data_IF_994814188652
#
_entry.id   IF_994814188652
#
_cell.length_a   1.000
_cell.length_b   1.000
_cell.length_c   1.000
_cell.angle_alpha   90.00
_cell.angle_beta   90.00
_cell.angle_gamma   90.00
#
_symmetry.space_group_name_H-M   'P 1'
#
loop_
_entity.id
_entity.type
_entity.pdbx_description
1 polymer ?
#
# COMPACT_ATOMS: atom_id res chain seq x y z
N UNK A 1 -10.41 -25.40 11.50
CA UNK A 1 -10.78 -26.47 12.59
C UNK A 1 -12.14 -26.83 12.64
N UNK A 2 -13.30 -26.20 12.07
CA UNK A 2 -14.78 -26.67 11.72
C UNK A 2 -14.80 -28.18 10.90
N UNK A 3 -14.00 -27.72 9.84
CA UNK A 3 -14.14 -28.82 8.57
C UNK A 3 -13.33 -30.03 8.94
N UNK A 4 -11.95 -30.17 9.96
CA UNK A 4 -11.09 -31.14 9.99
C UNK A 4 -11.76 -32.01 10.94
N UNK A 5 -12.41 -31.68 12.03
CA UNK A 5 -13.06 -32.03 13.38
C UNK A 5 -14.03 -33.07 12.76
N UNK A 6 -14.75 -32.95 11.04
CA UNK A 6 -16.00 -33.58 10.72
C UNK A 6 -15.31 -34.39 9.56
N UNK A 7 -14.40 -34.07 8.56
CA UNK A 7 -13.67 -34.60 7.66
C UNK A 7 -13.13 -36.04 8.02
N UNK A 8 -13.68 -37.31 6.99
CA UNK A 8 -13.01 -38.88 7.71
C UNK A 8 -12.40 -38.73 6.53
N UNK A 9 -11.03 -39.11 6.07
CA UNK A 9 -9.92 -38.94 5.39
C UNK A 9 -9.90 -40.86 5.12
N UNK A 10 -10.53 -40.88 3.90
CA UNK A 10 -9.90 -42.59 3.85
C UNK A 10 -9.60 -42.55 2.16
N UNK A 11 -8.81 -43.89 1.77
CA UNK A 11 -8.17 -43.81 0.62
C UNK A 11 -9.16 -43.93 -0.50
N UNK A 12 -9.03 -43.69 -1.77
CA UNK A 12 -10.53 -43.33 -2.59
C UNK A 12 -11.29 -44.80 -3.37
N UNK A 13 -10.29 -45.76 -3.03
CA UNK A 13 -10.79 -47.20 -3.30
C UNK A 13 -11.26 -47.66 -2.69
N UNK A 14 -11.35 -47.14 -1.35
CA UNK A 14 -12.38 -47.73 0.05
C UNK A 14 -13.87 -46.60 -0.48
N UNK A 15 -13.62 -45.60 -0.63
CA UNK A 15 -14.75 -44.95 -1.37
C UNK A 15 -15.20 -45.17 -2.11
N UNK A 16 -15.34 -45.69 -3.37
CA UNK A 16 -15.63 -46.10 -4.35
C UNK A 16 -16.17 -47.67 -4.26
N UNK A 17 -15.67 -48.16 -3.11
CA UNK A 17 -16.07 -49.87 -2.53
C UNK A 17 -17.74 -49.29 -2.16
N UNK A 18 -17.94 -48.31 -0.96
CA UNK A 18 -18.58 -47.87 -0.16
C UNK A 18 -19.93 -47.38 -1.13
N UNK A 19 -19.74 -46.52 -1.84
CA UNK A 19 -20.40 -45.50 -2.41
C UNK A 19 -20.84 -46.29 -3.89
N UNK A 20 -20.45 -47.26 -4.72
CA UNK A 20 -20.09 -48.18 -5.74
C UNK A 20 -19.85 -47.08 -7.34
N UNK A 21 -19.41 -46.26 -6.64
CA UNK A 21 -19.11 -45.30 -7.66
C UNK A 21 -17.77 -44.64 -8.61
N UNK A 22 -17.33 -45.41 -9.82
CA UNK A 22 -15.88 -45.29 -10.08
C UNK A 22 -15.41 -44.26 -10.30
N UNK A 23 -16.31 -42.88 -10.52
CA UNK A 23 -15.38 -41.55 -10.26
C UNK A 23 -14.68 -40.77 -9.20
N UNK A 24 -14.61 -39.58 -9.71
CA UNK A 24 -14.42 -38.55 -8.59
C UNK A 24 -14.60 -37.27 -8.50
N UNK A 25 -15.50 -36.69 -7.57
CA UNK A 25 -16.51 -36.06 -7.54
C UNK A 25 -15.94 -34.37 -8.35
N UNK A 26 -14.58 -34.27 -7.61
CA UNK A 26 -13.49 -33.31 -7.98
C UNK A 26 -11.87 -33.49 -8.04
N UNK A 27 -11.63 -32.95 -8.82
CA UNK A 27 -9.48 -33.35 -8.76
C UNK A 27 -8.92 -31.56 -8.75
N UNK A 28 -7.87 -32.43 -7.20
CA UNK A 28 -7.34 -31.20 -7.16
C UNK A 28 -6.03 -31.08 -7.91
N UNK A 29 -5.79 -30.20 -9.15
CA UNK A 29 -4.46 -29.88 -9.35
C UNK A 29 -3.82 -28.57 -8.31
N UNK A 30 -2.36 -29.40 -8.21
CA UNK A 30 -1.20 -28.34 -7.48
C UNK A 30 -0.72 -27.98 -8.62
N UNK A 31 -0.34 -26.92 -8.66
CA UNK A 31 0.91 -25.97 -9.52
C UNK A 31 2.18 -26.14 -8.50
N UNK A 32 3.38 -26.33 -8.88
CA UNK A 32 4.48 -25.88 -8.79
C UNK A 32 5.19 -24.29 -8.34
N UNK A 33 4.14 -23.24 -9.14
CA UNK A 33 3.94 -22.12 -9.47
C UNK A 33 2.69 -21.28 -9.29
N UNK A 34 2.37 -20.65 -8.19
CA UNK A 34 1.18 -20.07 -8.34
C UNK A 34 0.58 -18.98 -9.07
N UNK A 35 2.00 -18.09 -9.97
CA UNK A 35 2.14 -17.47 -10.61
C UNK A 35 0.99 -18.21 -12.23
N UNK A 36 1.51 -19.29 -12.33
CA UNK A 36 0.85 -20.35 -13.87
C UNK A 36 -0.15 -20.34 -13.78
N UNK A 37 -1.16 -20.21 -12.30
CA UNK A 37 -2.56 -20.69 -12.41
C UNK A 37 -3.66 -20.02 -13.45
N UNK A 38 -3.15 -18.80 -14.08
CA UNK A 38 -4.13 -18.37 -15.08
C UNK A 38 -3.87 -19.15 -16.37
N UNK A 39 -2.31 -19.24 -16.83
CA UNK A 39 -2.15 -19.88 -18.04
C UNK A 39 -2.53 -21.07 -17.76
N UNK A 40 -1.99 -22.09 -16.99
CA UNK A 40 -3.08 -23.30 -16.73
C UNK A 40 -4.14 -23.84 -17.14
N UNK A 41 -4.87 -22.90 -16.42
CA UNK A 41 -6.15 -22.56 -16.21
C UNK A 41 -7.00 -22.49 -17.87
N UNK A 42 -6.25 -21.46 -18.50
CA UNK A 42 -6.47 -20.76 -19.98
C UNK A 42 -6.57 -22.43 -21.10
N UNK A 43 -4.88 -22.90 -20.60
CA UNK A 43 -4.99 -24.18 -21.53
C UNK A 43 -5.97 -25.97 -21.01
N UNK A 44 -6.29 -25.64 -19.52
CA UNK A 44 -7.19 -26.91 -19.34
C UNK A 44 -8.39 -26.39 -19.96
N UNK A 45 -9.00 -25.26 -20.19
CA UNK A 45 -10.14 -24.46 -20.77
C UNK A 45 -10.49 -24.92 -21.85
N UNK A 46 -9.24 -25.21 -22.74
CA UNK A 46 -9.22 -25.21 -24.39
C UNK A 46 -8.91 -26.79 -24.64
N UNK A 47 -8.67 -27.52 -23.52
CA UNK A 47 -8.38 -29.31 -23.41
C UNK A 47 -9.60 -30.15 -22.82
N UNK A 48 -10.36 -29.66 -21.82
CA UNK A 48 -11.15 -30.08 -21.47
C UNK A 48 -12.60 -29.74 -21.68
N UNK A 49 -13.83 -31.25 -22.07
CA UNK A 49 -14.98 -30.57 -22.18
C UNK A 49 -15.53 -29.29 -21.36
N UNK A 50 -16.39 -27.91 -21.51
CA UNK A 50 -16.80 -27.18 -20.62
C UNK A 50 -18.59 -27.76 -19.86
N UNK A 51 -18.62 -28.66 -20.76
CA UNK A 51 -20.27 -29.18 -20.15
C UNK A 51 -19.72 -30.49 -19.55
N UNK A 52 -18.72 -31.18 -19.04
CA UNK A 52 -18.28 -31.72 -18.38
C UNK A 52 -17.85 -31.60 -17.03
N UNK A 53 -16.97 -30.14 -17.43
CA UNK A 53 -16.03 -29.93 -16.51
C UNK A 53 -16.44 -28.52 -15.81
N UNK A 54 -16.43 -28.03 -14.72
CA UNK A 54 -15.76 -26.77 -13.97
C UNK A 54 -14.97 -26.83 -13.31
N UNK A 55 -13.70 -25.93 -14.16
CA UNK A 55 -12.24 -25.18 -13.53
C UNK A 55 -12.79 -24.40 -12.49
N UNK A 56 -12.34 -24.05 -11.16
CA UNK A 56 -12.47 -22.98 -10.26
C UNK A 56 -10.90 -23.10 -10.33
N UNK A 57 -10.34 -21.92 -10.35
CA UNK A 57 -9.22 -21.81 -9.92
C UNK A 57 -9.33 -21.57 -8.13
N UNK A 58 -8.17 -21.65 -7.46
CA UNK A 58 -7.83 -21.72 -5.95
C UNK A 58 -8.53 -20.40 -5.75
N UNK A 59 -8.52 -18.96 -6.03
CA UNK A 59 -8.58 -17.69 -5.62
C UNK A 59 -10.28 -17.59 -5.66
N UNK A 60 -10.97 -18.21 -6.59
CA UNK A 60 -12.34 -18.46 -6.90
C UNK A 60 -12.96 -19.16 -5.20
N UNK A 61 -12.21 -19.97 -4.76
CA UNK A 61 -12.82 -20.93 -3.88
C UNK A 61 -12.19 -20.67 -2.30
N UNK A 62 -11.31 -19.67 -1.88
CA UNK A 62 -10.76 -19.17 -0.91
C UNK A 62 -11.84 -18.06 -0.71
N UNK A 63 -12.54 -18.07 -0.13
CA UNK A 63 -13.72 -16.89 -0.51
C UNK A 63 -13.09 -16.40 1.26
N UNK A 64 -12.74 -17.23 2.47
CA UNK A 64 -12.43 -16.55 3.53
C UNK A 64 -10.84 -15.41 3.44
N UNK A 65 -10.16 -16.32 2.47
CA UNK A 65 -8.75 -15.58 2.32
C UNK A 65 -9.69 -14.14 1.73
N UNK A 66 -10.09 -14.00 0.37
CA UNK A 66 -10.46 -12.77 -0.60
C UNK A 66 -10.85 -11.91 0.53
N UNK A 67 -11.72 -12.47 1.50
CA UNK A 67 -12.90 -11.99 2.77
C UNK A 67 -11.73 -10.70 3.70
N UNK A 68 -10.12 -12.22 3.76
CA UNK A 68 -9.70 -11.12 5.29
C UNK A 68 -8.58 -10.29 4.30
N UNK A 69 -7.99 -10.37 3.20
CA UNK A 69 -7.51 -9.71 2.71
C UNK A 69 -7.58 -8.28 2.08
N UNK A 70 -8.97 -8.38 1.59
CA UNK A 70 -10.13 -6.79 1.68
C UNK A 70 -10.08 -6.24 3.20
N UNK A 71 -10.46 -7.06 4.03
CA UNK A 71 -10.16 -6.06 5.19
C UNK A 71 -9.14 -5.29 5.89
N UNK A 72 -7.77 -6.11 5.31
CA UNK A 72 -6.39 -6.34 6.39
C UNK A 72 -6.34 -4.49 5.04
N UNK A 73 -6.36 -4.89 3.74
CA UNK A 73 -6.44 -3.99 2.82
C UNK A 73 -7.20 -2.08 2.97
N UNK A 74 -8.17 -2.33 3.38
CA UNK A 74 -8.83 -1.11 4.11
C UNK A 74 -8.56 -0.90 5.12
N UNK A 75 -8.28 -2.01 6.21
CA UNK A 75 -7.45 -1.62 7.46
C UNK A 75 -6.26 -0.42 7.42
N UNK A 76 -5.12 -1.14 6.06
CA UNK A 76 -4.01 -0.51 5.88
C UNK A 76 -4.44 0.89 5.21
N UNK A 77 -5.51 1.17 4.28
CA UNK A 77 -5.86 2.72 3.41
C UNK A 77 -5.93 3.66 4.61
N UNK A 78 -7.35 2.88 5.96
CA UNK A 78 -7.83 3.84 6.90
C UNK A 78 -5.94 4.61 7.68
N UNK A 79 -5.08 3.70 7.69
CA UNK A 79 -3.91 3.67 8.59
C UNK A 79 -3.11 4.94 7.79
N UNK A 80 -2.99 4.32 6.35
CA UNK A 80 -2.74 5.63 5.28
C UNK A 80 -2.90 6.96 5.45
N UNK A 81 -4.46 7.00 5.30
CA UNK A 81 -5.22 8.65 5.83
C UNK A 81 -4.97 8.76 6.98
N UNK A 82 -4.86 8.50 7.81
CA UNK A 82 -4.88 9.25 8.97
C UNK A 82 -3.16 9.42 9.01
N UNK A 83 -2.20 8.69 8.66
CA UNK A 83 -0.74 9.24 8.72
C UNK A 83 -1.01 10.61 7.86
N UNK A 84 -1.51 10.31 6.63
CA UNK A 84 -1.28 11.09 5.62
C UNK A 84 -1.74 12.79 5.88
N UNK A 85 -3.04 12.67 7.11
CA UNK A 85 -3.47 13.51 7.81
C UNK A 85 -2.53 14.39 8.70
N UNK A 86 -1.66 13.62 9.38
CA UNK A 86 -0.99 13.88 10.05
C UNK A 86 -0.14 14.59 9.52
N UNK A 87 0.71 14.31 8.89
CA UNK A 87 1.79 14.73 7.78
C UNK A 87 1.39 15.78 7.23
N UNK A 88 0.49 16.49 6.79
CA UNK A 88 -0.21 17.19 6.11
C UNK A 88 -0.45 18.43 7.06
N UNK A 89 -0.73 17.77 8.41
CA UNK A 89 -1.34 19.36 9.28
C UNK A 89 0.38 19.66 10.20
N UNK A 90 1.39 18.67 10.37
CA UNK A 90 2.87 18.50 10.88
C UNK A 90 3.75 19.69 9.13
N UNK A 91 3.35 19.39 8.37
CA UNK A 91 4.75 20.23 7.24
C UNK A 91 3.23 21.23 6.83
N UNK A 92 2.03 21.38 6.93
CA UNK A 92 1.82 22.94 7.00
C UNK A 92 2.08 23.80 7.89
N UNK A 93 1.84 23.29 9.34
CA UNK A 93 2.50 23.93 10.52
C UNK A 93 3.96 24.69 10.09
N UNK A 94 4.86 23.29 10.05
CA UNK A 94 6.25 24.05 9.90
C UNK A 94 6.41 25.07 8.59
N UNK A 95 5.70 24.67 7.38
CA UNK A 95 5.87 25.81 6.44
C UNK A 95 5.22 27.01 6.98
N UNK A 96 4.15 27.00 7.63
CA UNK A 96 3.25 28.73 8.06
C UNK A 96 4.51 28.71 9.13
N UNK A 97 5.19 28.67 9.91
CA UNK A 97 6.29 28.72 10.60
C UNK A 97 7.46 29.43 10.15
N UNK A 98 8.03 28.44 8.78
CA UNK A 98 8.82 29.35 8.34
C UNK A 98 8.53 30.64 6.99
N UNK A 99 6.85 30.88 6.85
CA UNK A 99 6.50 32.01 6.22
C UNK A 99 6.59 33.07 7.20
N UNK A 100 6.18 33.32 8.23
CA UNK A 100 6.80 33.96 9.73
C UNK A 100 7.71 34.75 9.46
N UNK A 101 8.72 33.38 9.69
CA UNK A 101 10.09 33.88 9.90
C UNK A 101 10.67 34.38 9.08
N UNK A 102 10.36 34.02 7.73
CA UNK A 102 10.67 35.06 6.23
C UNK A 102 10.12 36.32 6.00
N UNK A 103 9.11 36.75 6.42
CA UNK A 103 8.00 37.47 6.47
C UNK A 103 8.67 39.06 5.91
N UNK A 104 9.68 39.14 6.16
CA UNK A 104 10.45 40.77 5.30
C UNK A 104 11.53 40.37 4.57
N UNK A 105 11.57 39.17 4.22
CA UNK A 105 12.52 38.74 2.70
C UNK A 105 11.33 38.52 1.57
N UNK A 106 9.79 37.86 2.09
CA UNK A 106 8.78 38.30 0.93
C UNK A 106 8.47 39.49 1.21
N UNK A 107 8.24 40.09 1.24
CA UNK A 107 7.96 41.57 1.58
C UNK A 107 8.92 42.14 0.52
N UNK A 108 10.29 42.03 1.03
CA UNK A 108 11.31 42.61 -0.36
C UNK A 108 11.38 42.36 -1.19
N UNK A 109 11.73 40.79 -1.50
CA UNK A 109 11.25 40.29 -3.04
C UNK A 109 9.65 40.93 -3.24
N UNK A 110 9.09 40.79 -2.92
CA UNK A 110 7.69 41.60 -3.34
C UNK A 110 7.78 43.13 -3.73
N UNK A 111 8.45 44.02 -3.35
CA UNK A 111 8.65 45.53 -3.22
C UNK A 111 9.50 45.45 -4.33
N UNK A 112 10.14 44.17 -4.68
CA UNK A 112 11.50 44.18 -6.19
C UNK A 112 10.65 43.94 -7.13
N UNK A 113 9.49 43.54 -7.07
CA UNK A 113 8.75 43.15 -8.40
C UNK A 113 8.48 41.92 -8.61
N UNK A 114 8.85 40.92 -7.26
CA UNK A 114 8.30 39.73 -7.79
C UNK A 114 6.79 39.66 -7.72
N UNK A 115 6.04 38.75 -8.51
CA UNK A 115 4.67 38.55 -8.75
C UNK A 115 3.89 37.63 -7.70
N UNK A 116 3.00 37.88 -6.90
CA UNK A 116 2.60 36.64 -6.11
C UNK A 116 2.73 35.27 -6.59
N UNK A 117 2.46 35.08 -7.51
CA UNK A 117 2.58 33.60 -8.66
C UNK A 117 3.75 33.05 -8.13
N UNK A 118 4.99 34.31 -8.14
CA UNK A 118 6.24 33.97 -7.87
C UNK A 118 6.16 32.93 -6.44
N UNK A 119 6.35 33.79 -5.22
CA UNK A 119 6.30 33.28 -3.88
C UNK A 119 5.27 32.56 -3.96
N UNK A 120 4.11 32.35 -4.37
CA UNK A 120 3.47 30.50 -4.53
C UNK A 120 4.06 29.32 -5.01
N UNK A 121 4.58 29.60 -6.07
CA UNK A 121 5.52 28.77 -6.77
C UNK A 121 7.34 28.01 -5.62
N UNK A 122 7.36 29.32 -5.43
CA UNK A 122 8.76 28.87 -4.12
C UNK A 122 8.44 27.98 -3.37
N UNK A 123 7.68 28.44 -2.66
CA UNK A 123 7.08 27.23 -1.47
C UNK A 123 6.10 26.76 -1.81
N UNK A 124 5.17 26.11 -2.82
CA UNK A 124 5.20 24.71 -3.69
C UNK A 124 6.48 23.92 -3.52
N UNK A 125 7.29 24.35 -4.51
CA UNK A 125 8.25 24.15 -5.04
C UNK A 125 8.97 23.18 -3.97
N UNK A 126 9.30 24.53 -2.73
CA UNK A 126 10.23 23.62 -1.33
C UNK A 126 9.43 22.44 -0.59
N UNK A 127 7.47 22.83 -0.66
CA UNK A 127 7.24 21.74 -0.53
C UNK A 127 7.09 20.16 -1.16
N UNK A 128 7.66 20.25 -2.37
CA UNK A 128 7.56 18.69 -3.53
C UNK A 128 8.88 18.72 -3.28
N UNK A 129 9.95 19.40 -2.96
CA UNK A 129 10.94 18.68 -2.66
C UNK A 129 11.52 18.12 -1.33
N UNK A 130 11.01 18.50 -0.70
CA UNK A 130 10.84 18.19 0.66
C UNK A 130 10.19 16.55 0.53
N UNK A 131 8.91 16.48 0.06
CA UNK A 131 8.02 15.30 -0.57
C UNK A 131 9.33 13.87 -1.06
N UNK A 132 9.88 14.67 -2.36
CA UNK A 132 10.71 14.10 -3.11
C UNK A 132 11.91 13.37 -2.51
N UNK A 133 12.37 14.09 -1.27
CA UNK A 133 13.92 13.80 -0.45
C UNK A 133 13.09 12.86 0.79
N UNK A 134 12.03 13.17 1.95
CA UNK A 134 11.80 12.48 1.97
C UNK A 134 10.62 11.52 1.42
N UNK A 135 10.19 11.25 0.54
CA UNK A 135 9.80 9.84 -0.33
C UNK A 135 11.02 8.95 -0.55
N UNK A 136 12.27 9.55 -1.01
CA UNK A 136 13.06 8.67 -1.20
C UNK A 136 13.83 7.93 0.12
N UNK A 137 14.13 8.87 1.10
CA UNK A 137 14.48 8.41 2.57
C UNK A 137 13.97 7.45 3.09
N UNK A 138 12.52 7.49 3.30
CA UNK A 138 11.24 6.90 3.49
C UNK A 138 11.49 5.54 3.03
N UNK A 139 11.76 5.66 1.56
CA UNK A 139 11.63 3.92 0.73
C UNK A 139 13.10 3.60 1.35
N UNK A 140 13.93 4.20 1.31
CA UNK A 140 15.40 3.36 1.75
C UNK A 140 15.29 2.88 2.92
N UNK A 141 14.53 3.69 4.07
CA UNK A 141 14.62 3.60 5.40
C UNK A 141 13.56 2.13 5.92
N UNK A 142 12.28 2.22 5.10
CA UNK A 142 11.35 0.96 4.62
C UNK A 142 11.98 -0.08 4.46
N UNK A 143 12.82 -0.28 2.90
CA UNK A 143 13.43 -1.48 2.72
C UNK A 143 14.35 -2.04 3.40
N UNK A 144 15.74 -0.79 4.24
CA UNK A 144 16.79 -1.91 5.19
C UNK A 144 15.81 -2.29 6.26
N UNK A 145 14.53 -1.63 6.31
CA UNK A 145 14.11 -2.50 7.84
C UNK A 145 13.09 -3.37 7.69
N UNK A 146 12.87 -3.45 6.51
CA UNK A 146 11.84 -4.60 5.57
C UNK A 146 13.09 -6.04 5.76
N UNK A 147 13.94 -5.53 5.26
CA UNK A 147 15.00 -6.62 5.27
C UNK A 147 15.62 -7.29 6.46
N UNK A 148 15.43 -6.43 7.84
CA UNK A 148 16.23 -6.51 9.30
C UNK A 148 14.87 -7.72 9.63
N UNK A 149 13.69 -7.25 9.30
CA UNK A 149 12.49 -7.37 10.36
C UNK A 149 12.40 -9.16 9.29
N UNK A 150 12.83 -9.36 8.08
CA UNK A 150 12.37 -10.63 7.56
C UNK A 150 13.79 -11.55 8.03
N UNK A 151 15.25 -10.93 8.16
CA UNK A 151 16.70 -11.72 8.79
C UNK A 151 16.18 -12.43 9.94
N UNK A 152 15.25 -11.19 10.72
CA UNK A 152 14.83 -12.37 12.37
C UNK A 152 13.80 -13.15 11.76
N UNK A 153 12.56 -13.26 10.77
CA UNK A 153 11.34 -13.86 10.55
C UNK A 153 10.40 -13.73 11.76
N UNK A 154 9.32 -13.28 11.12
CA UNK A 154 8.19 -13.30 11.57
C UNK A 154 7.38 -14.70 12.10
N UNK A 155 7.66 -15.86 13.65
CA UNK A 155 6.54 -16.90 13.64
C UNK A 155 5.40 -16.65 13.34
N UNK A 156 4.67 -17.00 12.40
CA UNK A 156 2.90 -17.22 12.09
C UNK A 156 2.82 -18.52 12.84
N UNK A 157 1.51 -18.97 13.29
CA UNK A 157 1.06 -19.82 13.28
C UNK A 157 0.50 -20.65 11.79
N UNK A 158 0.49 -21.73 12.09
CA UNK A 158 0.48 -22.60 11.21
C UNK A 158 -1.33 -22.33 9.98
N UNK A 159 -1.51 -22.31 8.97
CA UNK A 159 -2.82 -22.57 8.58
C UNK A 159 -3.98 -23.58 8.72
N UNK A 160 -4.90 -23.28 8.61
CA UNK A 160 -5.87 -24.16 8.82
C UNK A 160 -5.36 -25.96 7.65
N UNK A 161 -5.04 -26.86 8.53
CA UNK A 161 -4.70 -28.32 7.67
C UNK A 161 -3.06 -28.28 7.69
N UNK A 162 -2.41 -27.27 7.53
CA UNK A 162 -1.14 -27.71 7.85
C UNK A 162 -0.30 -27.62 9.15
N UNK A 163 0.65 -28.75 9.36
CA UNK A 163 1.10 -29.12 10.93
C UNK A 163 2.18 -27.89 11.18
N UNK A 164 3.16 -27.40 10.30
CA UNK A 164 4.00 -26.57 10.23
C UNK A 164 4.20 -25.52 10.39
N UNK A 165 4.52 -24.62 11.72
CA UNK A 165 4.60 -23.13 11.90
C UNK A 165 5.49 -22.58 10.31
N UNK A 166 5.30 -21.49 9.81
CA UNK A 166 5.73 -21.09 8.56
C UNK A 166 6.34 -19.56 9.12
N UNK A 167 7.82 -18.89 8.73
CA UNK A 167 8.01 -17.74 8.94
C UNK A 167 7.52 -16.50 7.93
N UNK A 168 7.16 -15.57 8.20
CA UNK A 168 6.00 -14.61 6.98
C UNK A 168 7.97 -13.59 6.94
N UNK A 169 8.04 -13.37 5.52
CA UNK A 169 8.86 -12.70 4.94
C UNK A 169 8.29 -11.43 4.48
N UNK A 170 8.99 -10.21 5.16
CA UNK A 170 8.36 -8.98 4.43
C UNK A 170 9.00 -8.60 3.05
N UNK A 171 8.45 -8.78 2.14
CA UNK A 171 9.04 -8.43 0.62
C UNK A 171 8.25 -6.83 0.27
N UNK A 172 9.34 -5.96 0.03
CA UNK A 172 9.17 -4.76 -0.39
C UNK A 172 9.07 -4.59 -2.18
N UNK A 173 7.67 -5.24 -2.62
CA UNK A 173 7.79 -4.76 -4.16
C UNK A 173 7.48 -3.17 -4.62
N UNK A 174 8.54 -3.32 -6.32
CA UNK A 174 8.19 -1.87 -6.91
C UNK A 174 7.45 -1.04 -6.32
N UNK A 175 5.87 -1.60 -6.86
CA UNK A 175 4.70 -0.85 -6.99
C UNK A 175 4.16 -0.63 -5.75
N UNK A 176 4.91 -1.11 -4.45
CA UNK A 176 4.77 -0.54 -3.19
C UNK A 176 5.59 1.06 -2.67
N UNK A 177 7.23 0.88 -3.34
CA UNK A 177 8.11 1.92 -3.34
C UNK A 177 7.36 3.22 -4.46
N UNK A 178 6.18 3.03 -5.21
CA UNK A 178 6.12 3.72 -5.88
C UNK A 178 5.20 4.69 -5.10
N UNK A 179 3.96 3.76 -4.69
CA UNK A 179 2.92 3.93 -3.72
C UNK A 179 2.83 5.10 -2.91
N UNK A 180 4.45 4.79 -2.07
CA UNK A 180 4.80 5.74 -0.67
C UNK A 180 5.54 7.03 -1.51
N UNK A 181 6.11 6.74 -2.26
CA UNK A 181 6.38 7.94 -3.48
C UNK A 181 5.15 8.99 -3.76
N UNK A 182 4.05 8.41 -4.14
CA UNK A 182 3.44 9.13 -4.99
C UNK A 182 2.16 9.68 -3.29
N UNK A 183 2.35 8.97 -2.11
CA UNK A 183 1.78 9.40 -1.19
C UNK A 183 2.65 10.48 -0.62
N UNK A 184 3.87 10.27 -0.14
CA UNK A 184 4.72 11.35 -0.17
C UNK A 184 4.55 13.00 -0.29
N UNK A 185 4.83 12.77 -1.78
CA UNK A 185 4.74 13.82 -3.15
C UNK A 185 3.25 14.55 -2.62
N UNK A 186 2.54 13.57 -2.79
CA UNK A 186 0.92 14.20 -2.64
C UNK A 186 0.36 15.00 -1.21
N UNK A 187 0.94 14.18 -0.32
CA UNK A 187 0.51 14.70 1.00
C UNK A 187 1.17 16.32 1.00
N UNK A 188 2.69 16.10 1.29
CA UNK A 188 3.10 17.45 0.82
C UNK A 188 2.97 18.50 0.30
N UNK A 189 2.57 18.07 -1.09
CA UNK A 189 1.63 19.34 -1.68
C UNK A 189 0.44 19.87 -1.20
N UNK A 190 -0.21 19.28 -1.04
CA UNK A 190 -1.17 19.25 -0.08
C UNK A 190 -0.93 20.34 0.70
N UNK A 191 -0.03 19.86 1.51
CA UNK A 191 0.39 20.47 2.54
C UNK A 191 1.11 21.89 3.01
N UNK A 192 1.78 21.93 1.56
CA UNK A 192 1.94 22.91 1.19
C UNK A 192 1.52 24.54 0.40
N UNK A 193 0.22 23.98 -0.04
CA UNK A 193 -0.82 24.91 -0.44
C UNK A 193 -0.80 25.52 -0.24
N UNK A 194 -1.90 25.94 1.32
CA UNK A 194 -2.09 26.59 2.45
C UNK A 194 -1.40 27.69 2.69
N UNK A 195 -0.07 26.92 3.27
CA UNK A 195 0.92 27.61 3.66
C UNK A 195 1.48 28.97 2.25
N UNK A 196 1.52 28.61 1.01
CA UNK A 196 2.17 29.32 0.38
C UNK A 196 1.17 30.43 -0.11
N UNK A 197 -0.55 29.79 -0.22
CA UNK A 197 -1.36 30.93 -0.60
C UNK A 197 -1.35 31.95 0.60
N UNK A 198 -1.09 32.00 1.77
CA UNK A 198 -0.92 32.89 3.12
C UNK A 198 0.05 33.62 2.17
N UNK A 199 1.03 33.26 1.85
CA UNK A 199 2.71 33.91 2.08
C UNK A 199 2.37 34.77 0.71
N UNK A 200 1.44 34.32 -0.18
CA UNK A 200 1.57 35.33 -1.93
C UNK A 200 0.40 36.25 -1.53
N UNK A 201 -0.36 36.08 -0.56
CA UNK A 201 -1.20 37.01 0.05
C UNK A 201 -0.51 38.13 0.47
N UNK A 202 0.11 38.25 1.15
CA UNK A 202 1.07 39.01 2.13
C UNK A 202 0.89 40.48 2.20
N UNK A 203 0.42 41.30 3.17
CA UNK A 203 0.49 42.92 2.33
C UNK A 203 2.03 43.27 2.46
N UNK A 204 2.82 44.18 2.10
CA UNK A 204 3.97 44.42 1.51
C UNK A 204 4.65 44.81 2.75
N UNK A 205 3.64 46.05 3.14
CA UNK A 205 3.58 47.54 4.09
C UNK A 205 3.45 46.89 5.54
N UNK A 206 3.14 45.85 5.43
CA UNK A 206 3.23 45.00 7.08
C UNK A 206 4.38 43.93 7.38
N UNK A 207 4.37 43.37 6.24
CA UNK A 207 6.06 42.86 6.13
C UNK A 207 6.93 43.45 6.42
N UNK A 208 7.36 45.01 5.86
CA UNK A 208 7.87 45.45 6.08
C UNK A 208 8.71 46.10 7.40
N UNK A 209 7.03 46.84 8.36
CA UNK A 209 7.01 46.79 9.71
C UNK A 209 7.30 46.57 10.77
N UNK A 210 7.42 44.58 10.33
CA UNK A 210 7.34 43.51 11.09
C UNK A 210 9.18 43.46 11.67
N UNK A 211 9.98 44.14 10.80
CA UNK A 211 11.63 44.95 11.41
C UNK A 211 11.25 45.25 12.96
N UNK A 212 10.45 46.02 13.48
CA UNK A 212 10.74 47.23 14.83
C UNK A 212 10.03 46.12 15.74
#
# INVERSE_FOLDING_TARGET
>A
KSYDDSAIQVPIQLVRKLIKVQGATSWLVVLGDTGKTDGTLTSLRQSLDPQAFHLAPWYDLADFYNKTVMLFQRQVLVVKLLIGMIIVLSISNTLSMAVVERTSEIGTAMAIGVRRKGILRLFVFEGVFLGVLGGVLGVLIGWALSLIVSAIGIPMPPPPGMESDFTGEITVNWRMAVDAMVVAIVTTLLASVAPAWKASRMNIVDALRHQR
#
